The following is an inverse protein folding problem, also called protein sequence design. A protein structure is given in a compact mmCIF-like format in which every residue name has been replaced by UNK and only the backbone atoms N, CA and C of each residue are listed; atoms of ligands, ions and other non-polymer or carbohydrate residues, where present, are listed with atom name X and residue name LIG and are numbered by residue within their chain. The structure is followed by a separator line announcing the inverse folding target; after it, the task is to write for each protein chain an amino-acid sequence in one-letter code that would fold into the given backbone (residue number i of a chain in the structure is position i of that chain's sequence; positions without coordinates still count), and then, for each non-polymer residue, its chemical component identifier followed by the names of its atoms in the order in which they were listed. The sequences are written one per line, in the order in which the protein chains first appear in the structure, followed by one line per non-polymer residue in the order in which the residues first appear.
data_IF_732004533599
#
_entry.id   IF_732004533599
#
_cell.length_a   1.000
_cell.length_b   1.000
_cell.length_c   1.000
_cell.angle_alpha   90.00
_cell.angle_beta   90.00
_cell.angle_gamma   90.00
#
_symmetry.space_group_name_H-M   'P 1'
#
loop_
_entity.id
_entity.type
_entity.pdbx_description
1 polymer ?
#
# COMPACT_ATOMS: atom_id res chain seq x y z
N UNK A 1 -15.69 -1.93 -5.40
CA UNK A 1 -15.56 -0.73 -5.71
C UNK A 1 -14.33 -0.17 -4.95
N UNK A 2 -14.14 0.70 -5.41
CA UNK A 2 -12.61 1.40 -4.44
C UNK A 2 -12.52 2.80 -4.66
N UNK A 3 -12.06 3.19 -3.15
CA UNK A 3 -11.81 4.48 -2.88
C UNK A 3 -10.62 5.00 -1.99
N UNK A 4 -9.76 5.99 -2.78
CA UNK A 4 -8.51 6.08 -1.85
C UNK A 4 -9.20 6.55 -0.48
N UNK A 5 -10.37 7.17 -0.15
CA UNK A 5 -11.22 7.61 1.12
C UNK A 5 -11.04 6.55 2.43
N UNK A 6 -11.27 5.23 1.37
CA UNK A 6 -11.10 4.70 1.90
C UNK A 6 -9.76 3.83 2.44
N UNK A 7 -8.98 3.56 1.52
CA UNK A 7 -7.85 3.37 1.67
C UNK A 7 -7.46 4.27 2.73
N UNK A 8 -7.40 5.19 2.51
CA UNK A 8 -6.76 6.16 3.90
C UNK A 8 -7.38 5.70 4.98
N UNK A 9 -8.41 5.62 5.28
CA UNK A 9 -9.17 5.21 6.62
C UNK A 9 -8.68 4.18 6.93
N UNK A 10 -8.33 2.82 6.35
CA UNK A 10 -8.04 1.61 6.87
C UNK A 10 -6.65 1.80 7.05
N UNK A 11 -5.58 2.67 6.54
CA UNK A 11 -4.54 2.87 6.99
C UNK A 11 -4.34 3.59 8.58
N UNK A 12 -5.05 4.34 8.16
CA UNK A 12 -5.01 5.61 9.59
C UNK A 12 -5.93 4.53 10.57
N UNK A 13 -6.32 3.53 10.74
CA UNK A 13 -6.94 2.93 11.39
C UNK A 13 -6.09 2.42 12.47
N UNK A 14 -5.21 1.69 11.25
CA UNK A 14 -3.81 0.97 12.17
C UNK A 14 -2.82 1.91 12.31
N UNK A 15 -2.47 3.36 12.90
CA UNK A 15 -2.48 4.26 13.13
C UNK A 15 -1.04 4.84 12.68
N UNK A 16 -1.39 4.37 11.28
CA UNK A 16 -0.43 5.01 9.92
C UNK A 16 -0.62 5.92 8.93
N UNK A 17 0.14 6.64 8.15
CA UNK A 17 -0.25 7.47 7.47
C UNK A 17 0.32 7.00 6.14
N UNK A 18 -0.16 7.59 4.94
CA UNK A 18 0.06 7.09 3.96
C UNK A 18 1.28 8.62 3.32
N UNK A 19 2.44 7.65 2.89
CA UNK A 19 3.08 9.09 2.42
C UNK A 19 3.18 9.13 0.80
N UNK A 20 3.11 7.96 0.02
CA UNK A 20 2.95 8.06 -1.52
C UNK A 20 2.04 6.84 -1.56
N UNK A 21 0.96 7.66 -2.73
CA UNK A 21 0.66 6.43 -3.46
C UNK A 21 0.67 6.32 -4.69
N UNK A 22 0.40 5.66 -5.67
CA UNK A 22 0.86 5.49 -7.00
C UNK A 22 -0.43 4.81 -7.63
N UNK A 23 -1.18 4.94 -8.82
CA UNK A 23 -2.04 4.42 -9.36
C UNK A 23 -1.69 4.06 -10.76
N UNK A 24 -1.31 2.72 -11.38
CA UNK A 24 -0.81 2.18 -12.35
C UNK A 24 -1.88 1.65 -12.94
N UNK A 25 -2.56 1.76 -14.33
CA UNK A 25 -3.36 1.21 -15.10
C UNK A 25 -2.82 -0.30 -15.33
N UNK A 26 -3.28 -1.26 -15.37
CA UNK A 26 -2.72 -2.37 -16.07
C UNK A 26 -3.12 -3.31 -17.33
N UNK A 27 -2.55 -3.12 -17.88
CA UNK A 27 -2.82 -3.65 -19.58
C UNK A 27 -3.77 -4.42 -19.96
N UNK A 28 -5.00 -3.89 -20.85
CA UNK A 28 -5.92 -5.27 -21.31
C UNK A 28 -6.95 -5.57 -19.82
N UNK A 29 -7.03 -4.92 -19.10
CA UNK A 29 -7.51 -5.38 -17.47
C UNK A 29 -8.49 -4.08 -17.12
N UNK A 30 -9.40 -4.46 -16.69
CA UNK A 30 -10.42 -3.32 -15.87
C UNK A 30 -9.92 -2.84 -14.08
N UNK A 31 -8.71 -3.79 -14.30
CA UNK A 31 -8.42 -3.17 -12.23
C UNK A 31 -7.06 -2.57 -13.02
N UNK A 32 -6.69 -2.04 -11.46
CA UNK A 32 -5.90 -0.90 -11.59
C UNK A 32 -4.57 -1.40 -10.21
N UNK A 33 -3.70 -1.43 -10.34
CA UNK A 33 -2.60 -1.50 -9.07
C UNK A 33 -2.22 -0.35 -8.36
N UNK A 34 -2.47 -0.73 -7.47
CA UNK A 34 -2.39 0.54 -6.14
C UNK A 34 -1.38 0.46 -5.31
N UNK A 35 -0.19 1.06 -5.24
CA UNK A 35 1.00 1.00 -4.73
C UNK A 35 0.91 2.23 -3.39
N UNK A 36 1.37 1.90 -2.29
CA UNK A 36 0.81 2.93 -0.92
C UNK A 36 2.24 2.42 -0.17
N UNK A 37 2.92 3.53 -0.25
CA UNK A 37 3.90 3.77 0.99
C UNK A 37 3.63 4.46 2.53
N UNK A 38 3.88 3.66 3.20
CA UNK A 38 3.50 4.29 4.98
C UNK A 38 4.47 4.50 5.71
N UNK A 39 4.08 5.49 6.68
CA UNK A 39 5.18 5.31 7.65
C UNK A 39 5.72 4.74 8.73
N UNK A 40 4.85 3.39 8.20
CA UNK A 40 5.09 2.30 9.42
C UNK A 40 6.64 1.47 9.22
N UNK A 41 7.09 0.62 9.81
CA UNK A 41 7.82 0.03 9.82
C UNK A 41 7.76 -1.37 9.55
N UNK A 42 6.56 -1.59 10.34
CA UNK A 42 5.66 -3.23 10.35
C UNK A 42 4.12 -2.90 9.68
N UNK A 43 4.11 -3.40 8.29
CA UNK A 43 2.82 -2.97 7.51
C UNK A 43 1.95 -4.34 7.71
N UNK A 44 2.21 -5.64 8.81
CA UNK A 44 1.30 -6.30 8.65
C UNK A 44 0.18 -6.11 9.18
N UNK A 45 0.10 -5.72 10.37
CA UNK A 45 -1.36 -5.12 10.48
C UNK A 45 -2.80 -4.46 9.74
N UNK A 46 -1.51 -3.70 8.89
CA UNK A 46 -2.65 -2.92 7.81
C UNK A 46 -3.00 -3.90 6.35
N UNK A 47 -2.19 -4.97 6.40
CA UNK A 47 -2.34 -6.07 5.50
C UNK A 47 -3.49 -6.42 5.68
N UNK A 48 -3.13 -7.56 7.21
CA UNK A 48 -4.06 -7.93 7.43
C UNK A 48 -5.45 -6.96 7.70
N UNK A 49 -5.69 -5.83 7.66
CA UNK A 49 -6.67 -4.73 7.54
C UNK A 49 -7.37 -4.76 6.62
N UNK A 50 -6.81 -5.10 5.16
CA UNK A 50 -7.26 -4.73 4.06
C UNK A 50 -7.64 -5.91 3.59
N UNK A 51 -6.80 -7.20 3.70
CA UNK A 51 -7.52 -8.55 3.27
C UNK A 51 -8.81 -8.82 3.85
N UNK A 52 -9.29 -8.19 5.15
CA UNK A 52 -10.22 -8.22 5.82
C UNK A 52 -11.26 -7.83 5.16
N UNK A 53 -11.10 -6.69 4.45
CA UNK A 53 -11.65 -5.75 3.30
C UNK A 53 -12.25 -6.48 1.90
N UNK A 54 -11.44 -7.45 2.08
CA UNK A 54 -11.31 -8.24 0.33
C UNK A 54 -10.51 -7.31 -0.60
N UNK A 55 -9.29 -6.82 -0.31
CA UNK A 55 -8.80 -6.37 -0.96
C UNK A 55 -7.46 -6.69 -1.13
N UNK A 56 -6.88 -7.40 -2.52
CA UNK A 56 -6.20 -8.27 -3.17
C UNK A 56 -4.53 -7.91 -3.08
N UNK A 57 -4.59 -8.36 -2.16
CA UNK A 57 -2.77 -7.55 -2.09
C UNK A 57 -1.80 -8.44 -3.00
N UNK A 58 -0.92 -7.98 -4.08
CA UNK A 58 -0.05 -8.38 -4.98
C UNK A 58 1.21 -8.81 -4.01
N UNK A 59 1.86 -7.68 -3.31
CA UNK A 59 3.01 -7.79 -2.84
C UNK A 59 3.13 -6.45 -1.73
N UNK A 60 4.07 -7.05 -0.46
CA UNK A 60 4.21 -6.06 0.46
C UNK A 60 6.00 -6.07 0.44
N UNK A 61 6.30 -4.87 1.03
CA UNK A 61 7.46 -4.52 0.74
C UNK A 61 8.02 -3.86 1.99
N UNK A 62 9.28 -4.28 2.92
CA UNK A 62 9.77 -3.83 3.91
C UNK A 62 11.21 -3.81 3.42
N UNK A 63 11.69 -2.37 3.03
CA UNK A 63 13.26 -2.93 2.63
C UNK A 63 13.53 -1.39 2.87
N UNK A 64 14.67 -1.66 3.73
CA UNK A 64 16.20 -0.62 4.05
C UNK A 64 16.81 -0.34 2.70
N UNK A 65 16.57 0.91 2.53
CA UNK A 65 17.66 1.34 1.12
C UNK A 65 18.66 2.16 1.91
N UNK A 66 20.07 1.52 1.94
CA UNK A 66 21.47 2.08 2.44
C UNK A 66 22.04 2.75 0.93
N UNK A 67 22.07 3.76 0.97
CA UNK A 67 22.50 4.70 0.08
C UNK A 67 24.05 5.09 0.49
N UNK A 68 24.97 5.74 0.02
CA UNK A 68 26.24 5.98 0.70
C UNK A 68 25.94 7.17 1.99
N UNK A 69 24.87 7.95 1.33
CA UNK A 69 24.56 9.06 3.00
C UNK A 69 22.81 9.05 3.35
N UNK A 70 22.35 8.22 2.51
CA UNK A 70 21.14 7.93 3.29
C UNK A 70 20.66 6.91 3.49
N UNK A 71 19.90 6.83 4.52
CA UNK A 71 19.01 5.43 4.72
C UNK A 71 17.91 5.88 4.80
N UNK A 72 16.60 5.19 3.51
CA UNK A 72 15.16 5.28 3.39
C UNK A 72 15.09 4.07 3.87
N UNK A 73 13.86 3.72 4.65
CA UNK A 73 12.91 2.56 4.50
C UNK A 73 11.51 2.58 3.80
N UNK A 74 11.30 1.54 2.94
CA UNK A 74 10.38 1.71 2.49
C UNK A 74 9.68 0.65 2.57
N UNK A 75 8.73 1.18 3.67
CA UNK A 75 7.53 0.22 4.23
C UNK A 75 6.15 0.55 2.97
N UNK A 76 5.75 -0.70 2.58
CA UNK A 76 4.53 -0.59 1.82
C UNK A 76 3.97 -1.80 0.90
N UNK A 77 2.86 -1.19 0.13
CA UNK A 77 2.04 -2.51 -0.23
C UNK A 77 1.40 -2.04 -1.67
N UNK A 78 1.34 -3.58 -2.79
CA UNK A 78 0.86 -3.13 -3.72
C UNK A 78 -0.51 -3.93 -3.52
N UNK A 79 -1.34 -3.46 -4.47
CA UNK A 79 -3.02 -4.05 -4.29
C UNK A 79 -3.39 -4.08 -5.62
N UNK A 80 -3.90 -5.01 -6.17
CA UNK A 80 -5.05 -5.10 -7.10
C UNK A 80 -6.65 -4.08 -6.76
N UNK A 81 -7.02 -3.42 -7.54
CA UNK A 81 -8.46 -2.91 -7.36
C UNK A 81 -9.66 -3.08 -8.57
N UNK A 82 -10.23 -3.42 -8.33
CA UNK A 82 -11.77 -3.88 -9.81
C UNK A 82 -12.08 -2.23 -10.13
N UNK A 83 -12.02 -1.60 -10.83
CA UNK A 83 -12.47 -0.15 -11.38
C UNK A 83 -13.76 -0.41 -11.72
#
# INVERSE_FOLDING_TARGET
DYSLTEISKIVESDGALILHSYVSQIPKSSRILVTIKTNKTDISPIIQSFERYNYEIKAAFNKSIIDNQLKERLDGLLMYLNI
#
